data_IF_613941567180
#
_entry.id   IF_613941567180
#
_cell.length_a   1.000
_cell.length_b   1.000
_cell.length_c   1.000
_cell.angle_alpha   90.00
_cell.angle_beta   90.00
_cell.angle_gamma   90.00
#
_symmetry.space_group_name_H-M   'P 1'
#
loop_
_entity.id
_entity.type
_entity.pdbx_description
1 polymer ?
#
# COMPACT_ATOMS: atom_id res chain seq x y z
N UNK A 1 -20.76 0.80 16.44
CA UNK A 1 -20.02 -0.37 15.75
C UNK A 1 -18.54 0.06 14.89
N UNK A 2 -17.53 -0.26 15.77
CA UNK A 2 -16.29 -0.35 15.50
C UNK A 2 -15.81 -1.32 13.92
N UNK A 3 -15.37 -0.40 12.99
CA UNK A 3 -15.20 -1.34 11.84
C UNK A 3 -13.37 -1.49 12.03
N UNK A 4 -13.31 -2.25 12.62
CA UNK A 4 -11.74 -3.07 12.67
C UNK A 4 -10.77 -2.41 11.10
N UNK A 5 -10.62 -1.56 11.26
CA UNK A 5 -9.99 -1.46 9.96
C UNK A 5 -8.43 -1.62 9.76
N UNK A 6 -8.04 -2.70 8.71
CA UNK A 6 -7.02 -3.20 8.34
C UNK A 6 -5.70 -2.05 7.82
N UNK A 7 -5.00 -1.98 8.96
CA UNK A 7 -3.93 -1.41 8.51
C UNK A 7 -2.92 -1.75 7.07
N UNK A 8 -2.59 -0.37 6.38
CA UNK A 8 -2.11 -0.63 4.99
C UNK A 8 -0.80 -1.29 5.28
N UNK A 9 0.16 -0.82 4.58
CA UNK A 9 1.68 -1.42 4.31
C UNK A 9 2.58 -0.23 5.12
N UNK A 10 2.06 1.08 5.18
CA UNK A 10 2.80 2.65 6.00
C UNK A 10 2.18 1.82 7.13
N UNK A 11 2.12 1.33 8.18
CA UNK A 11 2.01 0.91 9.58
C UNK A 11 3.31 0.19 9.83
N UNK A 12 3.96 -0.04 8.75
CA UNK A 12 5.51 -0.62 9.67
C UNK A 12 6.49 0.50 9.08
N UNK A 13 6.01 1.48 8.60
CA UNK A 13 7.01 2.90 8.63
C UNK A 13 7.37 3.30 10.14
N UNK A 14 8.28 4.17 10.51
CA UNK A 14 8.96 4.46 11.38
C UNK A 14 8.42 6.05 10.98
N UNK A 15 8.00 6.87 9.80
CA UNK A 15 7.53 8.36 9.62
C UNK A 15 6.63 8.57 10.47
N UNK A 16 6.16 9.55 11.55
CA UNK A 16 4.88 10.13 11.97
C UNK A 16 4.00 10.59 11.05
N UNK A 17 4.71 11.23 9.61
CA UNK A 17 3.99 11.49 8.43
C UNK A 17 3.24 10.24 7.98
N UNK A 18 4.10 9.40 7.59
CA UNK A 18 3.70 8.20 6.86
C UNK A 18 2.14 7.23 7.73
N UNK A 19 2.85 6.96 8.82
CA UNK A 19 1.97 6.74 10.18
C UNK A 19 0.49 7.06 10.26
N UNK A 20 0.01 8.30 10.02
CA UNK A 20 -1.03 8.62 9.41
C UNK A 20 -1.95 7.95 8.67
N UNK A 21 -1.34 7.87 7.84
CA UNK A 21 -1.91 7.22 6.81
C UNK A 21 -2.17 5.54 6.56
N UNK A 22 -1.46 5.17 7.47
CA UNK A 22 -1.81 3.92 8.34
C UNK A 22 -2.73 2.94 7.98
N UNK A 23 -3.91 3.91 8.16
CA UNK A 23 -5.38 3.50 8.60
C UNK A 23 -6.47 3.58 7.28
N UNK A 24 -5.51 4.24 6.12
CA UNK A 24 -6.63 4.94 5.00
C UNK A 24 -6.63 3.32 4.37
N UNK A 25 -8.15 3.66 4.21
CA UNK A 25 -8.58 2.15 2.97
C UNK A 25 -7.77 1.98 1.70
N UNK A 26 -7.37 3.35 1.17
CA UNK A 26 -5.89 2.68 0.16
C UNK A 26 -4.89 2.39 0.74
N UNK A 27 -4.47 1.02 0.13
CA UNK A 27 -3.53 0.41 0.28
C UNK A 27 -2.04 0.81 -0.09
N UNK A 28 -1.53 1.60 0.87
CA UNK A 28 -0.22 3.02 0.28
C UNK A 28 0.59 1.62 0.06
N UNK A 29 2.08 2.03 -0.24
CA UNK A 29 3.24 1.46 -0.71
C UNK A 29 4.09 2.79 -0.05
N UNK A 30 4.96 2.20 0.63
CA UNK A 30 6.36 3.40 0.90
C UNK A 30 6.73 3.31 -0.39
N UNK A 31 7.70 4.29 -1.13
CA UNK A 31 8.35 4.26 -1.92
C UNK A 31 9.37 3.85 -1.95
N UNK A 32 9.71 2.81 -2.78
CA UNK A 32 10.29 1.43 -2.63
C UNK A 32 10.41 0.71 -3.89
N UNK A 33 11.38 0.28 -4.28
CA UNK A 33 11.54 -0.68 -5.71
C UNK A 33 10.57 -1.68 -5.90
N UNK A 34 10.10 -2.51 -4.88
CA UNK A 34 8.96 -3.21 -4.49
C UNK A 34 7.63 -2.75 -4.92
N UNK A 35 7.64 -2.13 -4.61
CA UNK A 35 6.22 -1.01 -5.46
C UNK A 35 6.17 -0.68 -6.39
N UNK A 36 7.38 -0.31 -7.45
CA UNK A 36 6.98 -0.48 -8.89
C UNK A 36 7.28 -1.99 -9.52
N UNK A 37 7.79 -2.75 -8.90
CA UNK A 37 7.60 -4.29 -9.37
C UNK A 37 6.64 -4.73 -9.34
N UNK A 38 5.81 -4.24 -8.24
CA UNK A 38 4.48 -4.91 -8.28
C UNK A 38 3.43 -4.03 -9.26
N UNK A 39 3.66 -2.92 -9.60
CA UNK A 39 3.37 -2.15 -10.55
C UNK A 39 3.44 -2.85 -11.84
N UNK A 40 4.66 -3.08 -12.56
CA UNK A 40 4.92 -3.89 -13.88
C UNK A 40 4.23 -5.30 -13.57
N UNK A 41 4.18 -5.93 -12.83
CA UNK A 41 3.66 -7.04 -12.36
C UNK A 41 2.26 -6.52 -12.83
N UNK A 42 1.09 -5.90 -12.09
CA UNK A 42 0.16 -5.81 -12.22
C UNK A 42 -0.26 -4.91 -14.08
N UNK A 43 0.37 -4.41 -14.43
CA UNK A 43 0.50 -4.47 -15.50
C UNK A 43 0.87 -5.12 -16.72
N UNK A 44 1.40 -6.13 -16.25
CA UNK A 44 1.79 -7.61 -17.63
C UNK A 44 0.21 -8.43 -17.73
N UNK A 45 0.00 -8.20 -16.28
CA UNK A 45 -1.68 -8.94 -16.41
C UNK A 45 -2.78 -8.34 -16.99
N UNK A 46 -2.91 -7.23 -17.02
CA UNK A 46 -3.82 -6.31 -17.41
C UNK A 46 -3.55 -6.39 -19.43
N UNK A 47 -2.20 -7.01 -19.70
CA UNK A 47 -2.10 -7.07 -21.01
C UNK A 47 -1.99 -7.99 -21.38
N UNK A 48 -2.42 -9.52 -20.57
CA UNK A 48 -2.29 -10.49 -21.23
C UNK A 48 -4.15 -11.29 -21.06
N UNK A 49 -4.92 -10.36 -20.90
CA UNK A 49 -6.19 -10.64 -21.50
C UNK A 49 -6.55 -9.80 -22.55
#
# INVERSE_FOLDING_TARGET
MTTLKVPNRLANGKSPYLLQDAQNSVDWFPWSEQAFDKAKIALLRKNSK
#
